data_IF_576048319515
#
_entry.id   IF_576048319515
#
_cell.length_a   1.000
_cell.length_b   1.000
_cell.length_c   1.000
_cell.angle_alpha   90.00
_cell.angle_beta   90.00
_cell.angle_gamma   90.00
#
_symmetry.space_group_name_H-M   'P 1'
#
loop_
_entity.id
_entity.type
_entity.pdbx_description
1 polymer ?
#
# COMPACT_ATOMS: atom_id res chain seq x y z
N UNK A 1 -5.47 9.14 -13.55
CA UNK A 1 -4.66 8.84 -12.03
C UNK A 1 -5.68 8.48 -11.09
N UNK A 2 -5.56 7.50 -10.15
CA UNK A 2 -6.59 7.06 -9.44
C UNK A 2 -5.88 7.88 -7.65
N UNK A 3 -4.75 7.82 -7.33
CA UNK A 3 -4.38 8.65 -6.22
C UNK A 3 -2.85 9.00 -6.89
N UNK A 4 -2.22 10.22 -6.17
CA UNK A 4 -0.84 10.25 -6.15
C UNK A 4 -0.11 9.31 -5.14
N UNK A 5 -0.75 8.79 -3.99
CA UNK A 5 -0.20 7.91 -3.21
C UNK A 5 -0.72 6.58 -2.64
N UNK A 6 -0.31 5.79 -3.31
CA UNK A 6 -1.12 4.77 -2.79
C UNK A 6 -0.30 3.67 -1.49
N UNK A 7 -1.44 3.61 -0.85
CA UNK A 7 -1.23 2.64 0.64
C UNK A 7 -1.50 1.46 0.49
N UNK A 8 -0.57 0.59 0.93
CA UNK A 8 -0.85 -1.03 1.10
C UNK A 8 0.08 -1.62 1.99
N UNK A 9 -0.19 -2.82 2.37
CA UNK A 9 0.49 -3.79 3.20
C UNK A 9 1.21 -4.04 2.68
N UNK A 10 2.70 -4.85 3.39
CA UNK A 10 3.55 -5.88 2.24
C UNK A 10 3.27 -6.75 3.24
N UNK A 11 2.37 -7.86 3.01
CA UNK A 11 1.86 -8.99 2.75
C UNK A 11 3.06 -10.01 2.82
N UNK A 12 2.86 -11.63 3.89
CA UNK A 12 3.38 -12.61 2.93
C UNK A 12 3.33 -13.03 1.90
N UNK A 13 1.99 -12.63 1.30
CA UNK A 13 2.19 -12.82 -0.05
C UNK A 13 2.91 -12.13 -0.90
N UNK A 14 3.59 -11.29 -0.79
CA UNK A 14 4.13 -10.39 -1.38
C UNK A 14 6.05 -10.92 -1.23
N UNK A 15 6.43 -11.15 0.34
CA UNK A 15 7.61 -12.02 0.42
C UNK A 15 7.68 -13.46 -0.29
N UNK A 16 6.52 -14.39 -0.78
CA UNK A 16 6.61 -15.07 -1.33
C UNK A 16 6.96 -15.58 -2.94
N UNK A 17 6.94 -14.20 -3.44
CA UNK A 17 7.14 -13.77 -5.09
C UNK A 17 8.80 -13.26 -5.24
N UNK A 18 9.67 -13.55 -3.72
CA UNK A 18 11.00 -13.10 -4.44
C UNK A 18 11.37 -11.88 -5.25
N UNK A 19 10.71 -10.85 -4.54
CA UNK A 19 10.75 -9.50 -5.38
C UNK A 19 11.92 -8.89 -5.23
N UNK A 20 12.26 -7.86 -6.67
CA UNK A 20 13.72 -7.38 -6.94
C UNK A 20 13.18 -5.75 -6.83
N UNK A 21 14.05 -5.02 -6.34
CA UNK A 21 13.83 -3.55 -7.03
C UNK A 21 14.10 -3.42 -8.69
N UNK A 22 12.74 -2.85 -9.31
CA UNK A 22 12.76 -2.88 -10.52
C UNK A 22 11.65 -3.59 -11.14
N UNK A 23 11.24 -4.87 -10.35
CA UNK A 23 10.21 -6.00 -10.76
C UNK A 23 8.85 -5.08 -11.01
N UNK A 24 8.06 -5.80 -12.15
CA UNK A 24 6.89 -5.43 -12.13
C UNK A 24 6.14 -6.45 -11.70
N UNK A 25 4.77 -5.90 -11.05
CA UNK A 25 3.72 -6.85 -10.04
C UNK A 25 2.35 -6.53 -10.45
N UNK A 26 1.79 -7.75 -10.09
CA UNK A 26 0.05 -7.47 -10.07
C UNK A 26 -0.49 -8.44 -9.49
N UNK A 27 -1.72 -7.73 -8.89
CA UNK A 27 -2.49 -8.61 -7.52
C UNK A 27 -3.54 -8.07 -7.50
N UNK A 28 -4.66 -8.71 -6.61
CA UNK A 28 -6.11 -8.15 -6.44
C UNK A 28 -5.89 -7.60 -5.44
N UNK A 29 -6.68 -6.45 -5.03
CA UNK A 29 -6.83 -5.54 -3.58
C UNK A 29 -8.28 -5.25 -3.63
N UNK A 30 -9.00 -5.18 -2.19
CA UNK A 30 -9.66 -3.86 -1.96
C UNK A 30 -9.84 -2.69 -1.77
N UNK A 31 -10.38 -1.22 -2.15
CA UNK A 31 -10.45 -0.45 -1.89
C UNK A 31 -10.96 -0.40 -0.80
N UNK A 32 -10.61 -0.12 0.55
CA UNK A 32 -10.91 0.33 1.79
C UNK A 32 -10.85 1.54 2.35
N UNK A 33 -11.88 2.26 3.19
CA UNK A 33 -11.72 3.37 3.83
C UNK A 33 -10.51 3.41 5.13
N UNK A 34 -9.70 4.10 5.49
CA UNK A 34 -9.12 4.68 6.40
C UNK A 34 -8.89 5.96 6.96
N UNK A 35 -8.60 6.33 8.31
CA UNK A 35 -8.47 7.27 9.15
C UNK A 35 -7.20 8.17 9.08
N UNK A 36 -7.01 8.72 8.41
CA UNK A 36 -5.71 9.27 8.45
C UNK A 36 -5.71 10.77 9.17
N UNK A 37 -4.61 11.26 10.04
CA UNK A 37 -4.60 11.91 11.03
C UNK A 37 -3.96 11.82 12.56
N UNK A 38 -2.97 12.53 13.06
CA UNK A 38 -2.79 12.35 14.32
C UNK A 38 -4.31 12.08 15.18
N UNK A 39 -3.86 10.67 15.30
CA UNK A 39 -4.62 10.02 16.47
C UNK A 39 -4.37 10.10 17.99
N UNK A 40 -3.23 11.02 18.30
CA UNK A 40 -2.33 10.81 20.09
C UNK A 40 -3.26 11.68 20.65
N UNK A 41 -2.48 11.87 21.84
CA UNK A 41 -3.28 12.53 22.96
C UNK A 41 -2.63 14.07 23.22
N UNK A 42 -1.78 14.56 22.12
CA UNK A 42 -1.33 15.78 21.95
C UNK A 42 -1.80 16.55 22.17
N UNK A 43 -2.13 17.54 23.34
CA UNK A 43 -3.55 18.63 23.91
C UNK A 43 -3.29 19.91 23.26
N UNK A 44 -1.94 19.90 22.46
CA UNK A 44 -2.07 21.34 21.53
C UNK A 44 -1.63 21.25 19.96
N UNK A 45 -2.08 19.74 19.72
CA UNK A 45 -1.91 19.24 17.97
C UNK A 45 -3.23 19.35 17.44
N UNK A 46 -3.64 20.26 17.19
CA UNK A 46 -5.07 20.36 16.00
C UNK A 46 -4.47 20.09 14.41
N UNK A 47 -4.87 18.84 14.57
CA UNK A 47 -4.85 17.64 13.24
C UNK A 47 -6.10 17.32 12.81
N UNK A 48 -6.93 17.45 12.24
CA UNK A 48 -8.14 16.91 12.11
C UNK A 48 -8.14 15.22 11.60
N UNK A 49 -8.50 14.46 11.85
CA UNK A 49 -8.57 12.99 11.63
C UNK A 49 -9.65 13.13 10.07
N UNK A 50 -9.47 12.93 8.76
CA UNK A 50 -9.79 12.69 7.73
C UNK A 50 -9.77 11.71 7.07
N UNK A 51 -10.45 11.08 6.03
CA UNK A 51 -11.21 9.70 5.69
C UNK A 51 -10.40 9.87 4.25
N UNK A 52 -9.19 8.75 3.96
CA UNK A 52 -8.60 8.60 3.06
C UNK A 52 -8.97 6.95 2.67
N UNK A 53 -8.50 6.34 1.22
CA UNK A 53 -8.51 5.24 1.14
C UNK A 53 -7.13 4.70 0.56
N UNK A 54 -7.67 3.20 1.06
CA UNK A 54 -6.05 1.98 0.81
C UNK A 54 -6.38 0.95 0.01
N UNK A 55 -5.00 0.53 -0.16
CA UNK A 55 -6.15 -0.96 -0.91
C UNK A 55 -5.43 -2.19 0.22
N UNK A 56 -6.65 -2.84 0.58
CA UNK A 56 -6.57 -3.52 1.68
C UNK A 56 -6.39 -5.23 1.06
N UNK A 57 -6.16 -5.99 1.88
CA UNK A 57 -6.51 -7.97 1.14
C UNK A 57 -5.19 -7.88 0.15
N UNK A 58 -4.47 -7.76 -0.67
CA UNK A 58 -3.69 -8.25 -1.59
C UNK A 58 -3.80 -9.51 -1.77
N UNK A 59 -3.92 -10.30 -2.94
CA UNK A 59 -4.47 -11.47 -3.29
C UNK A 59 -3.88 -11.59 -4.29
N UNK A 60 -3.34 -13.42 -4.78
CA UNK A 60 -2.91 -13.38 -6.07
C UNK A 60 -1.56 -12.81 -6.73
N UNK A 61 -0.92 -11.88 -6.07
CA UNK A 61 0.42 -11.41 -5.88
C UNK A 61 1.35 -12.21 -7.11
N UNK A 62 1.79 -12.01 -8.55
CA UNK A 62 2.51 -12.65 -8.85
C UNK A 62 3.62 -11.62 -9.79
N UNK A 63 4.99 -11.92 -9.64
CA UNK A 63 5.79 -10.92 -10.70
C UNK A 63 5.51 -11.17 -12.43
N UNK A 64 5.54 -10.15 -12.95
CA UNK A 64 4.75 -10.07 -14.62
C UNK A 64 5.93 -9.56 -15.48
N UNK A 65 7.17 -8.60 -14.81
CA UNK A 65 8.19 -8.71 -15.38
C UNK A 65 9.39 -9.16 -14.30
N UNK A 66 10.53 -8.61 -14.55
CA UNK A 66 11.65 -8.78 -13.87
C UNK A 66 12.29 -7.91 -14.20
N UNK A 67 12.69 -7.41 -13.34
CA UNK A 67 14.06 -5.57 -13.45
C UNK A 67 14.88 -6.42 -14.33
N UNK A 68 15.03 -5.62 -15.07
CA UNK A 68 16.49 -5.62 -16.33
C UNK A 68 18.15 -5.62 -15.36
N UNK A 69 18.84 -6.34 -15.39
CA UNK A 69 19.64 -6.48 -14.96
C UNK A 69 20.69 -5.61 -15.66
N UNK A 70 21.86 -4.89 -14.74
CA UNK A 70 22.51 -4.21 -15.58
C UNK A 70 23.97 -4.73 -16.07
#
# INVERSE_FOLDING_TARGET
MITDHLWFNNTKAFQAVDLEAGDVVEFDARVTPYEKGYQGYRQFIYKPITRDYKLSRPTKVKKVKEAKKS
#
